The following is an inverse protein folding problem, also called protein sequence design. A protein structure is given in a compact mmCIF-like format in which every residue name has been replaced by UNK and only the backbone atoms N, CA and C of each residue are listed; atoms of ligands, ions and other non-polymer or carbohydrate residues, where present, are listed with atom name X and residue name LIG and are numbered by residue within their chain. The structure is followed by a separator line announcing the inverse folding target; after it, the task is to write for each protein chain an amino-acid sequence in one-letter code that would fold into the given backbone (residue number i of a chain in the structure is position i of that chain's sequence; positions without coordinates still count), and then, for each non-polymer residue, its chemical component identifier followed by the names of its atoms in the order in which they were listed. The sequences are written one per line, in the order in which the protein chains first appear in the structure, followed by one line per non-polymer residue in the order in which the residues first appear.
data_IF_997964910905
#
_entry.id   IF_997964910905
#
_cell.length_a   1.000
_cell.length_b   1.000
_cell.length_c   1.000
_cell.angle_alpha   90.00
_cell.angle_beta   90.00
_cell.angle_gamma   90.00
#
_symmetry.space_group_name_H-M   'P 1'
#
loop_
_entity.id
_entity.type
_entity.pdbx_description
1 polymer ?
#
# COMPACT_ATOMS: atom_id res chain seq x y z
N UNK A 1 8.88 -22.14 22.14
CA UNK A 1 9.21 -21.01 22.80
C UNK A 1 10.38 -21.58 22.74
N UNK A 2 11.71 -21.14 21.92
CA UNK A 2 12.83 -22.01 22.12
C UNK A 2 14.03 -20.94 22.48
N UNK A 3 13.68 -19.40 22.96
CA UNK A 3 14.55 -18.59 23.47
C UNK A 3 13.74 -17.49 24.60
N UNK A 4 13.50 -19.03 25.61
CA UNK A 4 12.95 -18.31 27.05
C UNK A 4 13.93 -16.90 27.58
N UNK A 5 14.94 -16.83 27.26
CA UNK A 5 15.92 -16.22 27.82
C UNK A 5 15.86 -14.92 27.25
N UNK A 6 15.61 -14.43 25.70
CA UNK A 6 15.28 -13.22 25.27
C UNK A 6 13.82 -12.56 25.90
N UNK A 7 13.00 -13.43 25.94
CA UNK A 7 11.90 -13.00 26.31
C UNK A 7 11.84 -12.96 28.07
N UNK A 8 12.61 -12.99 28.80
CA UNK A 8 12.89 -12.49 30.15
C UNK A 8 13.80 -11.34 29.96
N UNK A 9 14.72 -11.21 29.35
CA UNK A 9 15.54 -9.96 28.94
C UNK A 9 15.36 -8.57 28.56
N UNK A 10 13.84 -8.67 27.26
CA UNK A 10 13.51 -7.59 26.94
C UNK A 10 11.92 -8.09 27.29
N UNK A 11 11.22 -7.32 27.69
CA UNK A 11 9.54 -7.52 27.43
C UNK A 11 9.18 -6.71 26.28
N UNK A 12 9.64 -5.59 26.18
CA UNK A 12 9.37 -5.45 24.72
C UNK A 12 9.41 -6.42 23.29
N UNK A 13 10.40 -7.41 23.44
CA UNK A 13 10.21 -8.16 22.11
C UNK A 13 9.08 -9.09 21.79
N UNK A 14 8.60 -9.23 23.11
CA UNK A 14 6.94 -10.31 22.69
C UNK A 14 6.32 -9.61 22.30
N UNK A 15 5.57 -7.88 22.57
CA UNK A 15 5.45 -7.11 21.97
C UNK A 15 5.45 -6.70 20.32
N UNK A 16 6.48 -6.64 20.26
CA UNK A 16 7.31 -6.79 18.64
C UNK A 16 6.85 -7.91 17.89
N UNK A 17 6.85 -9.08 18.33
CA UNK A 17 7.08 -10.02 17.46
C UNK A 17 5.22 -10.23 17.75
N UNK A 18 4.41 -9.59 18.46
CA UNK A 18 3.09 -10.06 18.45
C UNK A 18 2.42 -8.91 17.85
N UNK A 19 3.24 -7.66 17.24
CA UNK A 19 3.33 -6.63 15.77
C UNK A 19 3.30 -7.42 14.36
N UNK A 20 3.86 -8.57 14.36
CA UNK A 20 3.99 -9.18 13.06
C UNK A 20 2.94 -9.25 12.69
N UNK A 21 2.73 -9.58 11.28
CA UNK A 21 1.66 -10.19 10.05
C UNK A 21 1.83 -12.06 10.82
N UNK A 22 0.53 -12.23 10.88
CA UNK A 22 0.19 -13.49 10.67
C UNK A 22 1.10 -14.44 10.42
N UNK A 23 1.80 -14.28 9.25
CA UNK A 23 2.79 -15.94 9.13
C UNK A 23 4.04 -15.60 9.35
N UNK A 24 4.82 -14.40 9.44
CA UNK A 24 6.07 -13.57 10.53
C UNK A 24 6.03 -14.29 12.04
N UNK A 25 4.45 -13.76 12.17
CA UNK A 25 4.08 -14.01 13.68
C UNK A 25 4.40 -15.83 13.73
N UNK A 26 4.09 -16.67 13.10
CA UNK A 26 3.85 -18.23 13.46
C UNK A 26 5.50 -18.58 12.70
N UNK A 27 5.95 -18.08 12.15
CA UNK A 27 7.64 -18.03 12.16
C UNK A 27 8.39 -18.21 12.73
N UNK A 28 8.48 -16.78 13.19
CA UNK A 28 9.68 -16.30 14.74
C UNK A 28 8.93 -16.39 15.73
N UNK A 29 7.27 -16.29 16.04
CA UNK A 29 7.27 -16.77 17.57
C UNK A 29 6.86 -18.50 17.53
N UNK A 30 6.35 -19.24 16.68
CA UNK A 30 5.52 -20.54 17.05
C UNK A 30 6.92 -21.24 16.45
N UNK A 31 8.18 -20.50 15.24
CA UNK A 31 9.27 -21.85 15.28
C UNK A 31 8.24 -22.75 14.19
N UNK A 32 6.86 -21.96 13.25
CA UNK A 32 6.46 -22.84 12.23
C UNK A 32 6.88 -22.21 10.90
N UNK A 33 8.45 -22.65 10.56
CA UNK A 33 8.91 -22.40 9.12
C UNK A 33 8.52 -23.00 8.10
N UNK A 34 7.44 -23.89 8.76
CA UNK A 34 6.45 -24.67 7.52
C UNK A 34 5.00 -24.25 6.72
N UNK A 35 4.83 -23.02 7.25
CA UNK A 35 3.82 -22.21 6.68
C UNK A 35 4.13 -21.00 5.77
N UNK A 36 3.59 -21.79 4.55
CA UNK A 36 4.27 -20.76 2.92
C UNK A 36 2.87 -19.40 3.41
N UNK A 37 3.18 -18.38 2.79
CA UNK A 37 1.88 -17.50 1.93
C UNK A 37 1.01 -18.21 1.20
N UNK A 38 0.25 -18.23 1.43
CA UNK A 38 -1.13 -18.50 0.98
C UNK A 38 -2.06 -17.35 0.38
N UNK A 39 -3.15 -17.47 -0.63
CA UNK A 39 -4.30 -16.69 -0.06
C UNK A 39 -5.34 -16.98 1.28
N UNK A 40 -5.31 -15.68 1.24
CA UNK A 40 -6.41 -15.34 2.50
C UNK A 40 -5.38 -15.30 3.85
N UNK A 41 -4.22 -15.69 3.91
CA UNK A 41 -3.41 -15.60 5.50
C UNK A 41 -3.05 -13.78 5.16
N UNK A 42 -2.29 -13.19 4.43
CA UNK A 42 -2.24 -11.79 4.50
C UNK A 42 -3.61 -10.96 4.44
N UNK A 43 -4.55 -11.04 3.57
CA UNK A 43 -5.82 -9.91 3.62
C UNK A 43 -7.05 -11.09 3.59
N UNK A 44 -7.68 -10.25 4.24
CA UNK A 44 -9.61 -10.84 4.21
C UNK A 44 -10.26 -9.66 4.57
N UNK A 45 -11.84 -9.53 3.61
CA UNK A 45 -12.25 -8.34 3.60
C UNK A 45 -12.73 -8.18 5.22
N UNK A 46 -13.37 -9.36 5.84
CA UNK A 46 -13.48 -9.20 7.16
C UNK A 46 -12.56 -8.42 8.37
N UNK A 47 -11.34 -8.42 8.03
CA UNK A 47 -10.67 -7.52 8.61
C UNK A 47 -10.09 -6.05 8.46
N UNK A 48 -11.67 -6.04 7.75
CA UNK A 48 -11.39 -3.72 6.94
C UNK A 48 -12.27 -3.53 7.64
N UNK A 49 -12.55 -2.64 8.16
CA UNK A 49 -14.10 -1.65 8.34
C UNK A 49 -14.28 -0.94 7.64
N UNK A 50 -15.32 -1.13 6.72
CA UNK A 50 -15.57 -0.06 5.55
C UNK A 50 -17.20 0.49 6.38
N UNK A 51 -16.48 2.07 6.04
CA UNK A 51 -16.59 3.41 6.37
C UNK A 51 -17.59 4.60 5.24
N UNK A 52 -18.48 5.14 5.97
CA UNK A 52 -19.18 6.49 4.92
C UNK A 52 -18.82 7.75 4.89
N UNK A 53 -17.98 7.77 6.17
CA UNK A 53 -17.24 9.07 6.43
C UNK A 53 -16.01 8.69 7.15
N UNK A 54 -15.63 9.94 7.01
CA UNK A 54 -13.93 9.80 7.63
C UNK A 54 -14.29 9.92 9.53
N UNK A 55 -13.56 9.07 10.08
CA UNK A 55 -13.83 8.77 11.39
C UNK A 55 -13.11 9.76 12.57
N UNK A 56 -12.11 10.30 11.54
CA UNK A 56 -11.01 11.36 12.30
C UNK A 56 -10.58 12.59 11.13
N UNK A 57 -9.67 13.20 12.14
CA UNK A 57 -8.66 13.91 11.62
C UNK A 57 -7.60 13.22 10.49
N UNK A 58 -7.12 13.54 9.22
CA UNK A 58 -6.42 13.09 8.46
C UNK A 58 -4.87 13.58 9.14
N UNK A 59 -3.82 13.04 9.45
CA UNK A 59 -2.46 14.07 9.45
C UNK A 59 -1.58 13.67 8.53
N UNK A 60 -1.49 12.34 7.79
CA UNK A 60 -1.26 12.16 6.43
C UNK A 60 -1.76 11.65 5.41
N UNK A 61 -1.87 11.95 4.34
CA UNK A 61 -2.58 11.67 2.78
C UNK A 61 -1.28 11.34 1.95
N UNK A 62 -1.44 10.05 1.02
CA UNK A 62 -0.70 9.71 -0.24
C UNK A 62 -1.05 8.74 -1.20
N UNK A 63 -1.28 9.38 -2.07
CA UNK A 63 -1.68 8.44 -3.66
C UNK A 63 -0.03 7.35 -3.83
N UNK A 64 -0.04 6.37 -3.83
CA UNK A 64 0.90 5.60 -4.66
C UNK A 64 0.43 4.93 -5.66
N UNK A 65 1.57 4.79 -6.68
CA UNK A 65 0.95 4.08 -8.16
C UNK A 65 1.82 2.51 -8.10
N UNK A 66 0.98 1.81 -8.82
CA UNK A 66 1.78 0.97 -9.68
C UNK A 66 1.47 0.72 -11.15
N UNK A 67 2.39 0.80 -11.94
CA UNK A 67 2.54 1.34 -13.14
C UNK A 67 2.68 0.58 -14.49
N UNK A 68 1.36 -0.30 -15.26
CA UNK A 68 1.68 -1.07 -16.11
C UNK A 68 1.12 -0.09 -17.54
N UNK A 69 2.26 0.29 -18.48
CA UNK A 69 1.33 0.67 -19.74
C UNK A 69 1.23 0.26 -20.86
N UNK A 70 0.08 -0.92 -20.30
CA UNK A 70 -0.46 -2.21 -21.41
C UNK A 70 -1.63 -2.66 -21.17
N UNK A 71 -2.60 -2.31 -22.91
CA UNK A 71 -3.93 -2.49 -23.36
C UNK A 71 -4.47 -3.48 -23.39
N UNK A 72 -5.53 -3.74 -23.21
CA UNK A 72 -6.42 -5.34 -23.94
C UNK A 72 -6.31 -5.35 -25.22
N UNK A 73 -5.95 -7.00 -25.28
CA UNK A 73 -5.99 -6.60 -27.18
C UNK A 73 -6.73 -8.16 -27.34
N UNK A 74 -6.84 -8.77 -28.17
CA UNK A 74 -7.31 -10.40 -28.75
C UNK A 74 -6.81 -10.95 -27.84
N UNK A 75 -5.17 -10.87 -28.23
CA UNK A 75 -4.28 -12.02 -27.68
C UNK A 75 -3.57 -11.62 -26.29
N UNK A 76 -4.31 -10.58 -25.84
CA UNK A 76 -3.32 -10.14 -24.10
C UNK A 76 -5.12 -9.23 -23.42
N UNK A 77 -5.76 -10.88 -23.12
CA UNK A 77 -7.13 -9.98 -23.06
C UNK A 77 -7.26 -9.40 -21.45
N UNK A 78 -6.00 -9.77 -20.55
CA UNK A 78 -5.93 -9.98 -18.90
C UNK A 78 -4.81 -9.24 -19.07
N UNK A 79 -4.05 -7.94 -19.28
CA UNK A 79 -2.58 -7.39 -18.97
C UNK A 79 -2.91 -7.04 -17.82
N UNK A 80 -1.79 -6.90 -17.40
CA UNK A 80 -1.38 -6.00 -16.11
C UNK A 80 -1.95 -4.59 -16.19
N UNK A 81 -2.24 -4.10 -15.03
CA UNK A 81 -2.81 -2.76 -15.37
C UNK A 81 -1.91 -1.16 -14.34
N UNK A 82 -2.51 -0.37 -14.35
CA UNK A 82 -1.81 0.61 -13.77
C UNK A 82 -2.96 0.77 -12.63
N UNK A 83 -2.11 0.73 -11.33
CA UNK A 83 -3.22 1.00 -10.32
C UNK A 83 -2.97 2.11 -9.43
N UNK A 84 -3.52 3.00 -8.27
CA UNK A 84 -3.06 3.44 -7.54
C UNK A 84 -4.30 3.11 -6.32
N UNK A 85 -3.58 3.82 -5.44
CA UNK A 85 -4.55 3.39 -3.62
C UNK A 85 -3.95 5.25 -2.92
N UNK A 86 -5.24 5.43 -2.95
CA UNK A 86 -5.09 6.51 -1.93
C UNK A 86 -5.23 6.38 -0.47
N UNK A 87 -4.44 6.76 0.27
CA UNK A 87 -4.61 5.80 1.68
C UNK A 87 -4.01 7.38 2.38
N UNK A 88 -5.15 7.51 3.72
CA UNK A 88 -4.66 7.98 5.02
C UNK A 88 -4.36 7.62 5.80
N UNK A 89 -3.44 8.31 6.67
CA UNK A 89 -3.13 8.17 8.37
C UNK A 89 -4.30 8.85 8.86
N UNK A 90 -4.61 8.53 10.15
CA UNK A 90 -5.38 9.53 11.30
C UNK A 90 -5.08 9.61 11.92
N UNK A 91 -5.33 10.73 13.26
CA UNK A 91 -5.12 11.20 14.06
C UNK A 91 -4.56 10.23 15.71
N UNK A 92 -5.78 9.27 15.43
CA UNK A 92 -6.17 8.08 16.08
C UNK A 92 -4.78 7.03 16.21
N UNK A 93 -3.92 7.00 14.69
CA UNK A 93 -3.00 6.25 14.42
C UNK A 93 -3.85 5.03 13.18
N UNK A 94 -5.29 5.23 13.20
CA UNK A 94 -5.24 3.88 12.45
C UNK A 94 -5.37 4.52 10.72
N UNK A 95 -5.47 3.64 9.78
CA UNK A 95 -5.11 3.60 8.53
C UNK A 95 -6.61 3.85 7.69
N UNK A 96 -6.53 4.72 6.51
CA UNK A 96 -7.78 4.78 5.84
C UNK A 96 -7.57 4.37 4.33
N UNK A 97 -8.35 3.43 3.52
CA UNK A 97 -8.20 3.86 2.31
C UNK A 97 -9.11 4.46 1.38
N UNK A 98 -8.92 5.19 0.66
CA UNK A 98 -9.82 6.43 0.64
C UNK A 98 -10.33 6.01 -0.97
N UNK A 99 -9.75 5.90 -1.87
CA UNK A 99 -10.26 5.99 -3.33
C UNK A 99 -8.90 4.51 -4.02
N UNK A 100 -9.76 3.58 -4.55
CA UNK A 100 -8.48 2.93 -5.73
C UNK A 100 -9.09 2.89 -6.73
N UNK A 101 -7.72 2.73 -8.24
CA UNK A 101 -7.92 2.73 -8.97
C UNK A 101 -7.13 1.74 -9.88
N UNK A 102 -8.39 1.09 -10.94
CA UNK A 102 -7.38 -0.27 -11.74
C UNK A 102 -7.72 0.14 -13.34
N UNK A 103 -7.00 0.31 -13.91
CA UNK A 103 -6.84 0.86 -15.73
C UNK A 103 -6.06 0.01 -16.19
N UNK A 104 -6.43 -0.64 -17.63
CA UNK A 104 -5.57 -0.92 -18.19
C UNK A 104 -5.69 -0.15 -19.72
N UNK A 105 -4.53 0.88 -19.62
CA UNK A 105 -3.89 1.96 -20.15
C UNK A 105 -3.07 1.83 -20.83
N UNK A 106 -3.00 2.78 -22.10
CA UNK A 106 -1.39 2.99 -22.60
C UNK A 106 -0.58 3.91 -21.87
N UNK A 107 0.37 4.08 -22.51
CA UNK A 107 0.72 5.32 -21.80
C UNK A 107 1.27 6.57 -21.83
N UNK A 108 0.41 7.02 -23.06
CA UNK A 108 -0.26 8.17 -22.64
C UNK A 108 -1.22 8.57 -22.11
N UNK A 109 -2.56 7.99 -21.77
CA UNK A 109 -3.62 7.73 -20.76
C UNK A 109 -3.19 7.27 -19.46
N UNK A 110 -2.46 6.73 -19.10
CA UNK A 110 -1.60 6.56 -17.50
C UNK A 110 -0.95 7.66 -17.09
N UNK A 111 -0.33 8.72 -18.24
CA UNK A 111 0.29 9.94 -17.89
C UNK A 111 -1.01 10.84 -17.60
N UNK A 112 -2.14 10.92 -18.42
CA UNK A 112 -3.27 11.95 -18.57
C UNK A 112 -4.09 11.61 -17.36
N UNK A 113 -4.15 10.04 -16.91
CA UNK A 113 -4.75 9.84 -15.30
C UNK A 113 -3.80 10.19 -14.46
N UNK A 114 -2.63 10.17 -13.89
CA UNK A 114 -2.05 10.36 -13.00
C UNK A 114 -1.83 11.82 -12.80
N UNK A 115 -2.00 13.16 -13.90
CA UNK A 115 -2.38 14.07 -13.78
C UNK A 115 -3.86 14.70 -12.96
N UNK A 116 -5.09 14.41 -13.97
CA UNK A 116 -5.83 14.60 -13.58
C UNK A 116 -6.29 14.11 -12.56
N UNK A 117 -6.14 12.65 -11.84
CA UNK A 117 -6.10 11.80 -10.24
C UNK A 117 -5.52 13.06 -9.56
N UNK A 118 -4.29 13.67 -9.79
CA UNK A 118 -3.66 14.07 -8.71
C UNK A 118 -3.84 15.60 -8.54
N UNK A 119 -4.88 16.63 -9.52
CA UNK A 119 -5.38 17.73 -9.40
C UNK A 119 -6.58 17.09 -8.52
N UNK A 120 -7.16 16.15 -8.68
CA UNK A 120 -8.56 15.92 -7.93
C UNK A 120 -8.68 15.51 -6.63
N UNK A 121 -7.50 14.62 -6.16
CA UNK A 121 -6.45 14.68 -5.31
C UNK A 121 -6.29 15.65 -4.23
N UNK A 122 -5.48 16.91 -4.60
CA UNK A 122 -5.24 18.32 -4.21
C UNK A 122 -6.38 19.03 -3.87
N UNK A 123 -7.74 18.85 -4.45
CA UNK A 123 -8.76 19.74 -4.74
C UNK A 123 -9.58 18.86 -3.49
N UNK A 124 -9.37 17.70 -3.05
CA UNK A 124 -10.28 17.44 -1.92
C UNK A 124 -9.47 16.99 -0.55
N UNK A 125 -8.29 16.69 -0.59
CA UNK A 125 -7.44 16.97 0.60
C UNK A 125 -5.88 17.79 0.10
N UNK A 126 -5.64 18.26 1.11
CA UNK A 126 -4.40 19.31 1.65
C UNK A 126 -3.48 18.36 1.72
N UNK A 127 -2.29 18.47 0.31
CA UNK A 127 -0.50 18.19 0.69
C UNK A 127 -0.77 16.53 0.38
N UNK A 128 -1.35 15.91 -0.67
CA UNK A 128 -1.38 14.63 -0.72
C UNK A 128 0.13 14.28 -1.62
N UNK A 129 1.01 13.40 -0.90
CA UNK A 129 2.22 12.78 -1.31
C UNK A 129 1.70 11.61 -2.52
N UNK A 130 2.31 12.33 -3.72
CA UNK A 130 2.52 11.33 -4.83
C UNK A 130 3.39 10.47 -4.71
N UNK A 131 3.10 8.98 -4.81
CA UNK A 131 4.70 8.13 -4.91
C UNK A 131 4.71 7.32 -5.61
N UNK A 132 5.69 7.61 -6.61
CA UNK A 132 5.79 6.78 -8.11
C UNK A 132 6.80 5.94 -7.87
N UNK A 133 6.77 4.95 -8.36
CA UNK A 133 7.33 3.06 -8.45
C UNK A 133 8.99 3.58 -9.09
N UNK A 134 9.95 3.42 -8.68
CA UNK A 134 11.19 3.56 -9.66
C UNK A 134 12.36 2.20 -9.70
N UNK A 135 12.29 1.69 -11.03
CA UNK A 135 12.46 -0.17 -11.34
C UNK A 135 13.79 0.03 -11.03
N UNK A 136 14.68 -0.61 -10.36
CA UNK A 136 16.07 -0.86 -10.69
C UNK A 136 16.67 -0.23 -11.90
N UNK A 137 17.34 0.53 -12.14
CA UNK A 137 18.22 0.31 -13.54
C UNK A 137 17.70 1.86 -14.04
N UNK A 138 18.62 2.24 -14.28
CA UNK A 138 18.66 3.39 -15.46
C UNK A 138 17.76 4.09 -16.26
N UNK A 139 16.73 3.11 -16.65
CA UNK A 139 15.13 3.10 -17.06
C UNK A 139 14.36 3.47 -16.60
N UNK A 140 14.34 2.94 -15.08
CA UNK A 140 13.57 3.36 -14.02
C UNK A 140 13.63 4.28 -13.68
N UNK A 141 14.55 4.94 -13.76
CA UNK A 141 15.34 6.43 -13.49
C UNK A 141 14.97 7.30 -13.43
N UNK A 142 15.09 6.99 -15.02
CA UNK A 142 14.45 7.98 -16.25
C UNK A 142 12.72 8.22 -16.59
N UNK A 143 12.51 6.95 -16.54
CA UNK A 143 11.20 6.73 -16.36
C UNK A 143 9.92 7.72 -15.25
N UNK A 144 11.32 7.53 -14.04
CA UNK A 144 10.11 8.05 -12.87
C UNK A 144 10.98 9.69 -12.96
N UNK A 145 11.65 10.18 -13.00
CA UNK A 145 11.68 11.61 -13.38
C UNK A 145 11.10 11.94 -14.97
N UNK A 146 10.74 11.64 -15.46
CA UNK A 146 9.94 11.72 -16.46
C UNK A 146 8.59 12.18 -16.04
N UNK A 147 8.40 11.16 -15.14
CA UNK A 147 6.57 11.56 -14.04
C UNK A 147 6.80 12.24 -13.57
N UNK A 148 7.68 12.43 -12.52
CA UNK A 148 8.01 13.69 -11.73
C UNK A 148 8.20 15.19 -11.88
N UNK A 149 8.65 15.02 -13.29
CA UNK A 149 8.33 16.59 -14.07
C UNK A 149 7.33 16.59 -14.70
N UNK A 150 6.37 15.55 -14.91
CA UNK A 150 4.76 15.80 -15.28
C UNK A 150 3.96 16.23 -14.27
N UNK A 151 4.22 15.97 -13.71
CA UNK A 151 3.80 16.54 -12.04
C UNK A 151 4.22 17.51 -11.33
N UNK A 152 5.16 18.14 -12.04
CA UNK A 152 6.04 19.31 -11.55
C UNK A 152 4.88 20.53 -10.74
N UNK A 153 5.11 21.03 -10.04
CA UNK A 153 3.85 22.05 -9.09
C UNK A 153 2.93 21.10 -7.67
N UNK A 154 3.39 19.61 -7.51
CA UNK A 154 2.55 18.16 -6.78
C UNK A 154 3.58 17.80 -5.89
N UNK A 155 3.58 17.56 -4.58
CA UNK A 155 4.28 17.02 -3.85
C UNK A 155 4.49 15.84 -4.05
N UNK A 156 5.55 15.47 -5.18
CA UNK A 156 5.67 14.06 -5.50
C UNK A 156 7.17 13.32 -5.05
N UNK A 157 7.60 12.22 -4.69
CA UNK A 157 8.17 11.09 -4.60
C UNK A 157 8.50 10.15 -4.93
N UNK A 158 9.67 9.55 -5.36
CA UNK A 158 9.83 8.42 -6.11
C UNK A 158 10.18 7.53 -5.08
N UNK A 159 9.95 6.12 -5.27
CA UNK A 159 10.65 4.93 -4.46
C UNK A 159 11.22 3.77 -4.92
N UNK A 160 12.09 3.27 -4.77
CA UNK A 160 12.83 2.43 -5.51
C UNK A 160 12.41 1.24 -5.15
N UNK A 161 11.65 0.28 -5.93
CA UNK A 161 11.09 -0.99 -5.72
C UNK A 161 11.79 -2.17 -5.28
N UNK A 162 12.40 -2.63 -3.99
CA UNK A 162 13.06 -3.82 -3.89
C UNK A 162 12.39 -4.68 -3.36
N UNK A 163 13.02 -6.02 -2.86
CA UNK A 163 12.38 -6.82 -2.17
C UNK A 163 11.40 -7.77 -3.01
N UNK A 164 10.80 -8.65 -2.39
CA UNK A 164 9.67 -9.23 -2.96
C UNK A 164 8.24 -8.79 -2.64
N UNK A 165 7.34 -9.07 -2.85
CA UNK A 165 5.96 -8.65 -2.94
C UNK A 165 5.28 -8.96 -1.89
N UNK A 166 5.76 -10.33 -1.42
CA UNK A 166 5.62 -10.55 -0.21
C UNK A 166 5.60 -9.68 0.72
N UNK A 167 7.31 -9.43 0.95
CA UNK A 167 8.00 -8.81 1.76
C UNK A 167 7.64 -7.07 1.52
N UNK A 168 6.96 -6.50 1.01
CA UNK A 168 6.43 -5.22 0.93
C UNK A 168 4.75 -4.92 0.83
N UNK A 169 4.83 -5.73 1.29
CA UNK A 169 2.95 -6.20 1.54
C UNK A 169 2.77 -6.71 3.10
N UNK A 170 3.59 -7.01 3.84
CA UNK A 170 4.03 -7.29 5.25
C UNK A 170 3.48 -6.57 6.33
N UNK A 171 3.83 -5.18 5.84
CA UNK A 171 3.71 -4.49 7.21
C UNK A 171 2.36 -3.87 6.98
N UNK A 172 1.96 -3.75 5.89
CA UNK A 172 0.13 -2.96 5.60
C UNK A 172 -0.48 -3.97 6.17
N UNK A 173 0.09 -6.01 5.56
CA UNK A 173 -0.62 -6.60 6.20
C UNK A 173 -1.13 -7.06 7.61
N UNK A 174 0.21 -6.77 8.52
CA UNK A 174 0.34 -6.84 9.97
C UNK A 174 -0.77 -5.35 10.37
N UNK A 175 -1.31 -4.29 9.56
CA UNK A 175 -1.72 -3.11 10.46
C UNK A 175 -3.29 -3.82 10.14
N UNK A 176 -3.53 -4.16 8.99
CA UNK A 176 -4.92 -4.96 8.61
C UNK A 176 -4.98 -6.23 9.60
N UNK A 177 -4.62 -7.10 10.12
CA UNK A 177 -4.73 -8.04 10.78
C UNK A 177 -4.91 -7.57 12.50
N UNK A 178 -4.28 -6.38 12.45
CA UNK A 178 -4.89 -5.61 13.70
C UNK A 178 -5.97 -4.72 14.31
N UNK A 179 -6.54 -4.54 12.87
CA UNK A 179 -8.09 -3.95 12.89
C UNK A 179 -7.41 -2.88 12.75
N UNK A 180 -6.11 -2.03 12.46
CA UNK A 180 -5.97 -0.59 12.49
C UNK A 180 -6.18 -0.17 10.90
N UNK A 181 -7.00 -1.01 9.98
CA UNK A 181 -7.12 -0.49 8.20
C UNK A 181 -8.88 -0.75 7.57
N UNK A 182 -8.86 0.50 7.56
CA UNK A 182 -10.21 1.16 7.50
C UNK A 182 -10.02 1.09 5.61
N UNK A 183 -11.44 1.03 5.22
CA UNK A 183 -12.13 0.84 3.92
C UNK A 183 -12.98 2.52 3.30
N UNK A 184 -13.23 3.61 2.81
CA UNK A 184 -13.85 3.96 2.29
C UNK A 184 -15.30 3.62 1.03
N UNK A 185 -16.26 3.10 1.80
CA UNK A 185 -17.29 2.92 1.08
C UNK A 185 -17.40 2.57 -0.18
N UNK A 186 -17.29 2.35 -1.44
CA UNK A 186 -17.25 2.97 -3.03
C UNK A 186 -17.42 1.75 -3.86
N UNK A 187 -17.54 2.04 -5.03
CA UNK A 187 -17.83 0.91 -5.89
C UNK A 187 -16.54 0.29 -6.68
N UNK A 188 -15.35 0.83 -6.14
CA UNK A 188 -14.37 0.12 -6.41
C UNK A 188 -13.86 -0.87 -5.57
N UNK A 189 -14.51 -1.48 -4.06
CA UNK A 189 -14.50 -1.74 -3.02
C UNK A 189 -14.25 -3.59 -3.04
N UNK A 190 -15.22 -4.20 -4.20
CA UNK A 190 -15.00 -5.33 -4.36
C UNK A 190 -14.24 -6.09 -5.26
N UNK A 191 -13.48 -5.26 -6.71
CA UNK A 191 -12.51 -5.60 -7.18
C UNK A 191 -11.10 -5.77 -5.90
N UNK A 192 -10.95 -4.44 -5.40
CA UNK A 192 -10.21 -4.83 -4.53
C UNK A 192 -9.67 -5.45 -3.48
N UNK A 193 -10.87 -6.07 -2.86
CA UNK A 193 -11.19 -6.97 -1.79
C UNK A 193 -10.39 -8.41 -2.38
N UNK A 194 -11.18 -8.58 -4.16
CA UNK A 194 -11.02 -9.75 -4.38
C UNK A 194 -9.40 -10.16 -4.96
N UNK A 195 -8.79 -9.22 -4.95
CA UNK A 195 -7.31 -9.01 -5.51
C UNK A 195 -6.63 -9.21 -4.04
N UNK A 196 -6.74 -8.41 -2.84
CA UNK A 196 -6.56 -8.64 -1.54
C UNK A 196 -6.74 -10.02 -0.66
N UNK A 197 -7.47 -10.36 -0.90
CA UNK A 197 -8.03 -12.15 -0.43
C UNK A 197 -6.87 -13.15 -1.48
N UNK A 198 -7.12 -12.93 -2.71
CA UNK A 198 -6.25 -13.61 -3.61
C UNK A 198 -4.83 -14.04 -3.47
N UNK A 199 -3.95 -12.47 -2.61
CA UNK A 199 -2.52 -12.67 -2.70
C UNK A 199 -2.25 -12.93 -1.50
N UNK A 200 -0.71 -13.84 -1.79
CA UNK A 200 0.31 -13.73 -3.13
C UNK A 200 -0.40 -14.47 -4.34
N UNK A 201 -1.23 -15.07 -4.07
CA UNK A 201 -1.14 -16.41 -5.42
C UNK A 201 -1.80 -15.92 -7.04
N UNK A 202 -2.63 -14.62 -6.26
CA UNK A 202 -3.56 -14.23 -6.97
C UNK A 202 -3.00 -13.94 -8.49
N UNK A 203 -3.60 -13.82 -9.81
CA UNK A 203 -2.97 -13.42 -10.68
C UNK A 203 -2.38 -12.06 -11.13
N UNK A 204 -2.85 -10.95 -10.59
CA UNK A 204 -2.73 -10.00 -10.63
C UNK A 204 -2.39 -9.14 -9.15
N UNK A 205 -1.46 -8.38 -8.81
CA UNK A 205 -1.23 -7.77 -7.36
C UNK A 205 -1.29 -6.26 -7.43
N UNK A 206 -1.49 -5.47 -8.67
CA UNK A 206 -1.43 -4.65 -9.08
C UNK A 206 -1.91 -3.38 -7.94
N UNK A 207 -2.97 -3.66 -7.15
CA UNK A 207 -3.48 -2.97 -6.75
C UNK A 207 -3.12 -3.26 -4.74
N UNK A 208 -2.76 -4.40 -4.26
CA UNK A 208 -1.58 -4.34 -3.54
C UNK A 208 -0.34 -3.99 -3.23
N UNK A 209 0.19 -4.20 -3.71
CA UNK A 209 1.29 -3.06 -4.13
C UNK A 209 1.27 -1.97 -4.25
N UNK A 210 0.78 -1.08 -4.59
CA UNK A 210 -0.16 0.32 -4.70
C UNK A 210 -0.96 0.46 -3.40
N UNK A 211 -1.60 -0.35 -2.96
CA UNK A 211 -2.03 -0.07 -1.40
C UNK A 211 -0.38 -0.19 -0.33
N UNK A 212 -0.09 -1.13 -0.40
CA UNK A 212 1.44 -1.25 0.42
C UNK A 212 2.21 0.18 0.36
N UNK A 213 2.59 0.46 -0.79
CA UNK A 213 3.33 1.51 -1.09
C UNK A 213 2.91 3.12 -0.60
N UNK A 214 1.59 2.80 -0.84
CA UNK A 214 0.80 4.01 -0.26
C UNK A 214 0.74 4.07 1.31
N UNK A 215 0.50 2.74 1.92
CA UNK A 215 0.78 3.10 3.44
C UNK A 215 2.41 3.19 3.98
N UNK A 216 3.05 2.86 3.43
CA UNK A 216 4.39 3.13 4.06
C UNK A 216 4.88 4.34 3.92
N UNK A 217 4.13 5.17 3.02
CA UNK A 217 4.09 6.70 2.42
C UNK A 217 3.84 7.50 3.82
N UNK A 218 2.54 7.11 4.31
CA UNK A 218 1.60 7.79 5.76
C UNK A 218 2.45 7.17 6.64
N UNK A 219 2.65 5.95 6.55
CA UNK A 219 3.25 5.51 8.19
C UNK A 219 4.71 6.33 8.68
N UNK A 220 5.26 6.48 6.93
CA UNK A 220 6.72 7.43 7.52
C UNK A 220 6.63 8.81 7.78
N UNK A 221 5.35 9.59 7.74
CA UNK A 221 5.21 10.67 7.90
C UNK A 221 5.46 11.17 9.31
N UNK A 222 6.62 10.83 9.80
CA UNK A 222 6.77 11.62 11.45
C UNK A 222 6.19 13.03 11.35
N UNK A 223 5.56 13.39 12.17
CA UNK A 223 5.22 14.12 12.88
C UNK A 223 6.29 15.23 13.45
N UNK A 224 7.21 15.83 12.63
CA UNK A 224 8.38 16.39 13.60
C UNK A 224 8.08 17.89 14.23
N UNK A 225 6.71 18.29 13.83
CA UNK A 225 6.24 19.50 14.88
C UNK A 225 5.58 18.96 16.06
N UNK A 226 5.31 17.71 16.27
CA UNK A 226 5.19 17.46 17.99
C UNK A 226 6.49 16.97 18.97
N UNK A 227 8.33 17.44 17.87
CA UNK A 227 9.35 17.43 19.32
C UNK A 227 9.49 19.09 19.61
N UNK A 228 8.75 19.78 18.91
CA UNK A 228 9.17 21.31 19.09
C UNK A 228 8.15 22.16 19.97
N UNK A 229 7.08 21.48 20.28
CA UNK A 229 6.26 22.00 21.52
C UNK A 229 6.13 21.94 22.57
#
# INVERSE_FOLDING_TARGET
FDNKVLLKADPGYLASLNALSLVEKERLLRGNWKIRPAAGLYFKRDMFRIVHDLPDKIVSVARAWDLAATTITPNRPDPDRTASCLMARLRNGQYIILDVQRRALNASDVRALMVNTAMADRAQYKNVQTVIPQDPGQAGKDQAASLASLLAGFRVSTHTVTGSKITRAEPFAAQVQHGAAMVMAGAWNQAFFDELEGFPDALHDDQVDAASDAFKAVARSHDWTALIS
#
